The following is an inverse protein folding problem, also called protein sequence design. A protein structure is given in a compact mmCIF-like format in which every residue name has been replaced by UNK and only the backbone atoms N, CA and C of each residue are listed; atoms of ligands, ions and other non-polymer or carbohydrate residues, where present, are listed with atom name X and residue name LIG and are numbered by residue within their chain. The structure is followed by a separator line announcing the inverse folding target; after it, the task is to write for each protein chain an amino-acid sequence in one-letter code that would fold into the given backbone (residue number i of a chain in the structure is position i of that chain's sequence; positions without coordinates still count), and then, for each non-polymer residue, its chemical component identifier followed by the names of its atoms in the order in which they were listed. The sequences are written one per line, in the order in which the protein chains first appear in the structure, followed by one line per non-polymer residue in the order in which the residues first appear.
data_IF_356343147816
#
_entry.id   IF_356343147816
#
_cell.length_a   1.000
_cell.length_b   1.000
_cell.length_c   1.000
_cell.angle_alpha   90.00
_cell.angle_beta   90.00
_cell.angle_gamma   90.00
#
_symmetry.space_group_name_H-M   'P 1'
#
loop_
_entity.id
_entity.type
_entity.pdbx_description
1 polymer ?
#
# COMPACT_ATOMS: atom_id res chain seq x y z
N UNK A 1 -41.83 -34.83 -6.57
CA UNK A 1 -40.74 -34.64 -6.72
C UNK A 1 -39.77 -32.88 -6.36
N UNK A 2 -39.12 -33.22 -4.96
CA UNK A 2 -37.96 -32.85 -4.32
C UNK A 2 -38.67 -30.96 -4.94
N UNK A 3 -38.69 -29.51 -4.51
CA UNK A 3 -38.04 -28.79 -5.56
C UNK A 3 -36.56 -28.84 -5.57
N UNK A 4 -36.52 -28.18 -6.83
CA UNK A 4 -34.59 -28.04 -7.19
C UNK A 4 -34.25 -27.16 -6.51
N UNK A 5 -32.83 -27.34 -5.86
CA UNK A 5 -32.08 -26.40 -5.19
C UNK A 5 -32.56 -25.11 -5.84
N UNK A 6 -32.55 -23.78 -4.88
CA UNK A 6 -32.17 -22.24 -5.35
C UNK A 6 -30.97 -22.40 -5.89
N UNK A 7 -31.10 -21.36 -6.96
CA UNK A 7 -29.54 -20.87 -7.83
C UNK A 7 -28.33 -20.58 -6.71
N UNK A 8 -27.17 -20.66 -7.06
CA UNK A 8 -26.29 -20.41 -5.58
C UNK A 8 -26.43 -18.90 -6.15
N UNK A 9 -26.60 -17.92 -4.99
CA UNK A 9 -26.65 -16.21 -5.08
C UNK A 9 -25.10 -16.22 -5.05
N UNK A 10 -24.87 -14.94 -5.52
CA UNK A 10 -23.62 -13.89 -5.58
C UNK A 10 -22.92 -14.57 -4.37
N UNK A 11 -21.11 -14.48 -4.61
CA UNK A 11 -20.68 -14.77 -3.51
C UNK A 11 -20.23 -13.80 -2.60
N UNK A 12 -20.25 -14.09 -1.29
CA UNK A 12 -19.76 -12.82 -0.96
C UNK A 12 -18.51 -12.37 -1.18
N UNK A 13 -18.35 -11.22 -0.11
CA UNK A 13 -16.65 -10.52 -0.15
C UNK A 13 -16.24 -11.22 0.65
N UNK A 14 -15.85 -12.12 1.45
CA UNK A 14 -14.87 -12.93 1.73
C UNK A 14 -14.88 -14.53 0.52
N UNK A 15 -16.13 -15.01 0.13
CA UNK A 15 -15.70 -15.48 -0.61
C UNK A 15 -14.95 -15.46 -2.07
N UNK A 16 -15.21 -14.26 -2.41
CA UNK A 16 -14.51 -13.23 -3.49
C UNK A 16 -13.09 -12.88 -3.07
N UNK A 17 -12.42 -13.04 -2.19
CA UNK A 17 -11.42 -12.74 -1.20
C UNK A 17 -10.48 -13.92 -1.71
N UNK A 18 -10.65 -15.03 -0.66
CA UNK A 18 -10.55 -16.02 -1.43
C UNK A 18 -9.99 -16.49 -2.49
N UNK A 19 -10.97 -16.49 -3.32
CA UNK A 19 -10.80 -16.69 -4.59
C UNK A 19 -9.56 -16.19 -5.94
N UNK A 20 -9.64 -14.59 -5.39
CA UNK A 20 -9.03 -13.49 -6.04
C UNK A 20 -7.29 -14.44 -5.41
N UNK A 21 -6.39 -14.37 -7.14
CA UNK A 21 -5.23 -14.49 -6.87
C UNK A 21 -4.59 -12.70 -6.22
N UNK A 22 -3.36 -12.87 -5.57
CA UNK A 22 -2.19 -11.85 -5.55
C UNK A 22 -2.11 -10.69 -6.51
N UNK A 23 -2.45 -10.90 -7.54
CA UNK A 23 -2.10 -9.99 -8.42
C UNK A 23 -3.89 -9.69 -8.95
N UNK A 24 -4.61 -10.39 -8.84
CA UNK A 24 -5.82 -9.56 -8.77
C UNK A 24 -6.34 -8.97 -7.85
N UNK A 25 -6.17 -8.97 -6.57
CA UNK A 25 -6.29 -8.71 -5.98
C UNK A 25 -5.18 -7.44 -5.79
N UNK A 26 -4.34 -7.18 -5.87
CA UNK A 26 -3.34 -5.60 -6.04
C UNK A 26 -3.87 -5.18 -6.96
N UNK A 27 -4.29 -5.96 -8.44
CA UNK A 27 -4.68 -4.89 -8.91
C UNK A 27 -5.86 -3.73 -9.33
N UNK A 28 -6.44 -4.15 -7.36
CA UNK A 28 -8.14 -3.69 -6.99
C UNK A 28 -7.92 -2.73 -6.43
N UNK A 29 -6.26 -2.43 -6.41
CA UNK A 29 -5.82 -1.60 -5.42
C UNK A 29 -6.14 -1.22 -3.73
N UNK A 30 -6.64 -2.41 -2.92
CA UNK A 30 -7.38 -2.53 -1.75
C UNK A 30 -6.56 -1.60 -0.85
N UNK A 31 -5.70 -0.95 -0.75
CA UNK A 31 -4.96 0.38 0.42
C UNK A 31 -4.31 1.52 -0.88
N UNK A 32 -5.13 2.78 -0.35
CA UNK A 32 -4.53 3.85 -0.76
C UNK A 32 -3.39 3.98 -0.53
N UNK A 33 -2.37 4.29 -1.06
CA UNK A 33 -0.72 5.18 -1.13
C UNK A 33 -0.85 6.17 -0.29
N UNK A 34 0.10 6.68 0.64
CA UNK A 34 0.57 7.63 1.30
C UNK A 34 1.41 8.55 0.68
N UNK A 35 1.18 9.86 0.29
CA UNK A 35 1.69 10.53 -0.22
C UNK A 35 2.64 12.00 0.39
N UNK A 36 4.53 12.27 0.32
CA UNK A 36 5.00 12.84 1.02
C UNK A 36 5.15 14.47 0.24
N UNK A 37 5.51 15.14 1.04
CA UNK A 37 6.28 16.53 0.78
C UNK A 37 7.80 16.30 0.04
N UNK A 38 7.96 17.46 -0.60
CA UNK A 38 9.62 17.11 -1.40
C UNK A 38 10.33 16.78 -0.14
N UNK A 39 11.43 16.34 -0.34
CA UNK A 39 12.53 15.96 0.55
C UNK A 39 12.28 15.45 2.00
N UNK A 40 11.06 14.93 2.51
CA UNK A 40 10.66 14.22 3.59
C UNK A 40 10.12 13.34 3.62
N UNK A 41 10.25 12.33 4.54
CA UNK A 41 9.47 11.23 5.10
C UNK A 41 8.55 11.25 6.39
N UNK A 42 7.95 12.34 6.78
CA UNK A 42 6.81 12.53 7.71
C UNK A 42 5.42 12.64 7.18
N UNK A 43 4.69 11.62 8.42
CA UNK A 43 3.09 11.43 7.34
C UNK A 43 2.22 12.61 7.76
N UNK A 44 2.30 13.27 6.71
CA UNK A 44 1.02 14.60 6.54
C UNK A 44 -0.28 13.74 7.59
N UNK A 45 -1.05 14.65 7.87
CA UNK A 45 -2.48 14.46 8.90
C UNK A 45 -3.51 13.68 7.32
N UNK A 46 -3.15 13.62 6.38
CA UNK A 46 -3.88 13.11 5.26
C UNK A 46 -3.88 12.01 4.92
N UNK A 47 -2.30 11.20 5.23
CA UNK A 47 -1.48 10.53 5.38
C UNK A 47 -2.01 9.56 6.36
N UNK A 48 -1.90 9.68 7.49
CA UNK A 48 -2.78 9.57 8.71
C UNK A 48 -3.97 8.87 8.80
N UNK A 49 -4.93 9.72 8.43
CA UNK A 49 -6.14 8.94 7.97
C UNK A 49 -6.33 8.26 6.75
N UNK A 50 -5.20 8.58 5.55
CA UNK A 50 -5.31 6.63 4.52
C UNK A 50 -4.62 6.01 5.47
N UNK A 51 -3.60 5.73 6.49
CA UNK A 51 -3.28 4.89 7.44
C UNK A 51 -3.85 4.56 8.10
N UNK A 52 -5.04 5.06 8.34
CA UNK A 52 -5.89 4.53 9.26
C UNK A 52 -7.01 3.79 8.96
N UNK A 53 -7.34 3.81 7.31
CA UNK A 53 -8.31 3.14 6.49
C UNK A 53 -7.69 1.60 5.77
N UNK A 54 -6.17 1.82 5.58
CA UNK A 54 -5.67 0.79 5.41
C UNK A 54 -5.56 -0.21 6.67
N UNK A 55 -5.31 0.18 7.95
CA UNK A 55 -5.16 -0.61 8.81
C UNK A 55 -6.74 -1.42 9.37
N UNK A 56 -7.72 -0.45 8.94
CA UNK A 56 -8.94 -0.98 9.63
C UNK A 56 -9.12 -2.44 8.19
N UNK A 57 -8.39 -2.01 6.44
CA UNK A 57 -8.69 -3.16 5.66
C UNK A 57 -7.77 -4.45 6.66
N UNK A 58 -6.72 -4.23 7.00
CA UNK A 58 -5.91 -5.29 7.26
C UNK A 58 -6.10 -5.66 8.88
N UNK A 59 -7.18 -5.06 9.75
CA UNK A 59 -7.84 -5.98 10.59
C UNK A 59 -8.84 -6.43 10.08
N UNK A 60 -9.81 -6.38 8.84
CA UNK A 60 -10.66 -6.93 8.26
C UNK A 60 -10.25 -8.08 7.22
N UNK A 61 -9.21 -8.07 7.09
CA UNK A 61 -8.69 -9.64 6.45
C UNK A 61 -7.19 -9.95 7.39
N UNK A 62 -7.04 -10.56 8.26
CA UNK A 62 -6.50 -10.83 9.00
C UNK A 62 -4.74 -11.81 8.85
N UNK A 63 -5.55 -12.39 7.72
CA UNK A 63 -4.20 -13.65 7.57
C UNK A 63 -3.12 -12.56 6.45
N UNK A 64 -3.72 -11.36 5.85
CA UNK A 64 -2.59 -10.60 4.48
C UNK A 64 -1.54 -10.29 5.33
N UNK A 65 -0.79 -10.23 4.31
CA UNK A 65 0.82 -9.27 4.75
C UNK A 65 0.71 -8.90 3.49
N UNK A 66 1.70 -7.53 4.13
CA UNK A 66 1.56 -6.38 3.16
C UNK A 66 3.38 -6.00 2.91
N UNK A 67 3.74 -5.21 1.35
CA UNK A 67 5.15 -4.48 1.70
C UNK A 67 4.97 -3.26 1.21
N UNK A 68 5.34 -2.47 2.35
CA UNK A 68 5.41 -0.86 1.80
C UNK A 68 6.60 -0.99 1.19
N UNK A 69 6.28 -0.40 -0.59
CA UNK A 69 7.26 0.59 -1.29
C UNK A 69 7.64 2.18 -0.99
N UNK A 70 8.72 2.26 -0.47
CA UNK A 70 8.80 3.57 -0.76
C UNK A 70 9.52 4.64 -2.40
N UNK A 71 8.90 5.45 -2.57
CA UNK A 71 9.40 5.62 -3.51
C UNK A 71 9.83 7.20 -3.47
N UNK A 72 10.41 8.05 -4.35
CA UNK A 72 11.04 8.84 -4.91
C UNK A 72 10.91 9.94 -6.03
N UNK A 73 10.86 10.98 -6.44
CA UNK A 73 10.70 11.98 -7.66
C UNK A 73 12.13 12.00 -8.47
N UNK A 74 12.24 12.38 -9.15
CA UNK A 74 13.58 12.27 -10.12
C UNK A 74 15.06 12.89 -9.10
N UNK A 75 14.59 13.56 -8.55
CA UNK A 75 15.61 15.00 -8.12
C UNK A 75 15.99 14.41 -7.09
N UNK A 76 17.90 14.42 -6.76
CA UNK A 76 18.73 14.26 -6.36
C UNK A 76 19.36 12.65 -6.99
N UNK A 77 20.69 12.24 -5.93
CA UNK A 77 21.25 10.94 -6.56
C UNK A 77 20.30 9.73 -6.27
N UNK A 78 20.17 8.83 -7.07
CA UNK A 78 19.85 7.65 -6.98
C UNK A 78 20.13 6.67 -5.30
N UNK A 79 21.06 6.96 -4.96
CA UNK A 79 21.66 6.87 -3.77
C UNK A 79 20.90 7.36 -2.32
N UNK A 80 20.73 8.72 -2.77
CA UNK A 80 20.03 9.38 -1.86
C UNK A 80 18.70 9.40 -1.94
N UNK A 81 17.99 8.91 -2.76
CA UNK A 81 16.71 8.66 -3.29
C UNK A 81 16.62 7.13 -2.28
N UNK A 82 17.21 6.12 -2.60
CA UNK A 82 17.07 5.06 -2.00
C UNK A 82 17.05 5.40 -0.43
N UNK A 83 17.74 5.92 -0.09
CA UNK A 83 17.74 6.18 1.67
C UNK A 83 16.59 6.84 2.27
N UNK A 84 15.61 8.09 1.56
CA UNK A 84 14.89 8.44 1.62
C UNK A 84 13.44 8.24 1.33
N UNK A 85 13.38 6.88 0.27
CA UNK A 85 12.56 5.71 0.28
C UNK A 85 12.08 4.75 1.11
N UNK A 86 13.54 4.34 1.86
CA UNK A 86 13.45 3.52 2.73
C UNK A 86 13.18 3.96 3.73
N UNK A 87 13.59 5.46 4.30
CA UNK A 87 12.79 6.28 5.79
C UNK A 87 11.24 6.65 5.36
N UNK A 88 10.73 6.66 4.01
CA UNK A 88 9.69 6.72 3.73
C UNK A 88 8.74 5.15 4.24
N UNK A 89 8.90 4.45 3.55
CA UNK A 89 8.20 2.77 4.09
C UNK A 89 8.40 2.92 5.70
N UNK A 90 9.65 2.87 6.08
CA UNK A 90 9.89 2.49 7.78
C UNK A 90 8.91 3.74 8.02
N UNK A 91 8.55 4.85 8.41
CA UNK A 91 7.57 5.52 8.64
C UNK A 91 6.19 5.19 8.67
N UNK A 92 5.93 4.42 7.24
CA UNK A 92 4.38 4.21 6.99
C UNK A 92 4.36 2.80 7.88
N UNK A 93 5.32 1.98 7.71
CA UNK A 93 5.15 0.85 8.89
C UNK A 93 5.03 0.94 10.27
N UNK A 94 5.70 1.58 10.86
CA UNK A 94 5.86 1.96 12.41
C UNK A 94 4.40 2.64 12.93
N UNK A 95 4.02 3.71 11.49
CA UNK A 95 2.72 4.29 12.25
C UNK A 95 1.75 2.65 11.88
N UNK A 96 1.20 1.86 11.14
CA UNK A 96 0.63 1.01 10.82
C UNK A 96 0.47 0.01 12.03
N UNK A 97 2.12 -0.05 12.65
CA UNK A 97 1.97 -0.61 13.99
C UNK A 97 1.62 0.01 14.80
N UNK A 98 1.73 1.33 15.28
CA UNK A 98 1.08 2.24 16.43
C UNK A 98 -0.53 2.26 16.12
N UNK A 99 -0.84 1.39 15.08
CA UNK A 99 -2.29 1.61 14.73
C UNK A 99 -2.58 0.16 15.14
N UNK A 100 -2.00 -1.14 15.85
CA UNK A 100 -2.10 -2.42 16.17
C UNK A 100 -1.65 -3.32 15.17
N UNK A 101 -1.66 -3.11 13.61
CA UNK A 101 -0.79 -4.32 13.23
C UNK A 101 0.24 -4.85 13.34
N UNK A 102 0.58 -5.99 13.47
CA UNK A 102 1.56 -6.60 13.96
C UNK A 102 2.54 -6.23 12.89
N UNK A 103 3.66 -5.72 13.59
CA UNK A 103 5.02 -5.98 12.30
C UNK A 103 5.12 -6.66 11.42
N UNK A 104 5.55 -7.80 11.78
CA UNK A 104 5.71 -9.11 11.13
C UNK A 104 4.67 -9.39 9.56
N UNK A 105 3.56 -8.34 9.61
CA UNK A 105 2.76 -8.18 8.98
C UNK A 105 2.95 -7.25 7.81
N UNK A 106 4.55 -6.61 8.24
CA UNK A 106 4.44 -5.30 7.17
C UNK A 106 6.14 -5.30 6.92
N UNK A 107 6.41 -5.60 5.86
CA UNK A 107 7.53 -5.51 5.08
C UNK A 107 8.09 -4.18 4.47
N UNK A 108 9.19 -3.82 4.14
CA UNK A 108 9.39 -2.66 3.56
C UNK A 108 10.61 -2.59 2.82
N UNK A 109 10.43 -1.86 1.33
CA UNK A 109 11.80 -2.02 0.49
C UNK A 109 11.45 -0.36 0.13
N UNK A 110 12.76 0.30 -0.13
CA UNK A 110 12.94 1.45 -1.16
C UNK A 110 13.09 1.37 -2.63
N UNK A 111 12.36 1.81 -3.41
CA UNK A 111 12.45 1.57 -4.71
C UNK A 111 13.23 2.94 -5.10
N UNK A 112 13.50 4.24 -4.22
CA UNK A 112 14.03 5.13 -4.68
C UNK A 112 13.32 6.02 -5.51
N UNK A 113 14.18 6.33 -6.62
CA UNK A 113 13.24 6.72 -7.93
C UNK A 113 13.35 6.09 -9.24
N UNK A 114 13.56 4.56 -8.92
CA UNK A 114 13.54 3.51 -10.06
C UNK A 114 12.55 3.44 -10.68
N UNK A 115 11.03 3.11 -9.75
CA UNK A 115 9.88 2.99 -10.56
C UNK A 115 9.27 4.21 -10.09
N UNK A 116 9.19 5.06 -11.24
CA UNK A 116 8.11 6.24 -11.57
C UNK A 116 6.96 5.78 -11.53
N UNK A 117 5.76 6.43 -10.71
CA UNK A 117 4.19 6.34 -11.71
C UNK A 117 3.95 7.36 -13.06
N UNK A 118 4.82 8.87 -12.94
CA UNK A 118 4.73 9.63 -13.95
C UNK A 118 6.18 9.65 -13.86
N UNK A 119 6.75 10.30 -15.40
CA UNK A 119 8.17 10.60 -15.91
C UNK A 119 8.03 12.05 -16.07
N UNK A 120 6.83 12.82 -15.79
CA UNK A 120 7.66 13.98 -16.51
C UNK A 120 8.52 14.93 -15.29
N UNK A 121 8.72 15.88 -16.08
CA UNK A 121 9.99 16.59 -14.92
C UNK A 121 9.22 17.97 -14.68
N UNK A 122 8.11 17.86 -13.57
CA UNK A 122 7.31 18.82 -13.10
C UNK A 122 6.55 18.40 -11.91
N UNK A 123 6.31 19.53 -10.56
CA UNK A 123 5.38 19.48 -9.61
C UNK A 123 4.34 18.31 -9.34
N UNK A 124 3.40 18.46 -10.26
CA UNK A 124 2.51 17.89 -10.45
C UNK A 124 2.46 16.30 -10.58
N UNK A 125 4.10 15.81 -11.83
CA UNK A 125 4.08 14.65 -11.66
C UNK A 125 5.65 14.07 -10.27
N UNK A 126 6.47 14.94 -9.95
CA UNK A 126 6.77 14.44 -8.80
C UNK A 126 5.84 14.43 -7.45
N UNK A 127 5.01 14.89 -7.41
CA UNK A 127 4.21 14.78 -6.13
C UNK A 127 3.67 13.25 -6.24
N UNK A 128 3.54 13.12 -7.07
CA UNK A 128 2.93 11.84 -7.53
C UNK A 128 3.76 10.04 -7.47
N UNK A 129 4.84 10.67 -7.52
CA UNK A 129 6.46 10.01 -6.98
C UNK A 129 6.53 9.77 -5.86
N UNK A 130 6.70 10.70 -5.02
CA UNK A 130 6.76 10.96 -3.50
C UNK A 130 5.50 10.16 -2.92
N UNK A 131 5.79 8.72 -2.92
CA UNK A 131 5.01 8.10 -2.23
C UNK A 131 5.37 6.22 -1.31
N UNK A 132 4.70 6.49 -0.34
CA UNK A 132 4.38 4.75 0.31
C UNK A 132 3.18 4.02 -0.36
N UNK A 133 3.84 3.15 -1.45
CA UNK A 133 3.09 2.22 -2.45
C UNK A 133 2.69 0.63 -1.25
N UNK A 134 1.64 0.24 -1.49
CA UNK A 134 1.15 -1.35 -0.99
C UNK A 134 0.91 -2.10 -1.67
N UNK A 135 1.79 -3.12 -1.55
CA UNK A 135 1.28 -4.22 -2.03
C UNK A 135 0.73 -5.83 -1.04
N UNK A 136 -0.39 -6.24 -1.27
CA UNK A 136 -0.17 -7.58 -0.77
C UNK A 136 0.82 -8.26 -1.41
N UNK A 137 1.56 -9.49 -0.21
CA UNK A 137 2.55 -9.97 -0.64
C UNK A 137 1.93 -11.75 0.23
N UNK A 138 1.07 -11.86 0.62
CA UNK A 138 -0.22 -12.82 1.40
C UNK A 138 -1.41 -12.66 1.57
N UNK A 139 -2.03 -13.87 1.52
CA UNK A 139 -3.42 -13.85 2.02
C UNK A 139 -3.62 -15.08 2.83
#
# INVERSE_FOLDING_TARGET
PPPPPPPPGPLSEEELFERMSLDELNSTSPMDPVFFDYDAAEILPEGRSILQRNAEWMQKWPSTRIRVEGHCDERGTNEYNLGLGDSRAAAVRDYLVSLGIPGNRVTTVSRGEESPFCSDSHEGCWSRNRRGQFVVTAK
#
